data_IF_639947408322
#
_entry.id   IF_639947408322
#
_cell.length_a   1.000
_cell.length_b   1.000
_cell.length_c   1.000
_cell.angle_alpha   90.00
_cell.angle_beta   90.00
_cell.angle_gamma   90.00
#
_symmetry.space_group_name_H-M   'P 1'
#
loop_
_entity.id
_entity.type
_entity.pdbx_description
1 polymer ?
#
# COMPACT_ATOMS: atom_id res chain seq x y z
N UNK A 1 -14.26 -32.16 15.20
CA UNK A 1 -15.14 -30.85 15.08
C UNK A 1 -13.75 -29.86 14.55
N UNK A 2 -13.54 -29.75 13.41
CA UNK A 2 -12.48 -28.90 12.58
C UNK A 2 -13.06 -27.31 12.86
N UNK A 3 -11.81 -26.35 13.42
CA UNK A 3 -12.07 -25.33 13.85
C UNK A 3 -12.11 -24.73 11.71
N UNK A 4 -13.02 -24.04 11.46
CA UNK A 4 -12.90 -23.15 10.64
C UNK A 4 -12.03 -22.25 10.90
N UNK A 5 -10.82 -21.71 9.75
CA UNK A 5 -10.13 -20.32 10.16
C UNK A 5 -11.05 -19.15 9.18
N UNK A 6 -12.02 -18.33 9.72
CA UNK A 6 -12.44 -17.29 9.00
C UNK A 6 -11.09 -16.36 8.93
N UNK A 7 -10.71 -15.96 7.20
CA UNK A 7 -9.80 -15.19 7.07
C UNK A 7 -10.27 -14.01 7.70
N UNK A 8 -9.18 -12.89 8.48
CA UNK A 8 -9.84 -11.93 8.39
C UNK A 8 -9.67 -11.14 7.17
N UNK A 9 -11.15 -10.28 7.01
CA UNK A 9 -11.37 -9.53 6.22
C UNK A 9 -10.73 -8.19 5.78
N UNK A 10 -10.22 -8.30 4.36
CA UNK A 10 -9.11 -7.15 3.71
C UNK A 10 -9.41 -5.83 3.87
N UNK A 11 -11.00 -5.60 4.19
CA UNK A 11 -10.94 -4.57 4.50
C UNK A 11 -11.17 -4.00 5.78
N UNK A 12 -10.48 -4.35 6.65
CA UNK A 12 -9.74 -4.22 8.37
C UNK A 12 -8.13 -3.24 7.92
N UNK A 13 -7.67 -3.56 7.03
CA UNK A 13 -6.39 -2.63 6.66
C UNK A 13 -6.50 -1.49 6.46
N UNK A 14 -6.13 -1.12 6.89
CA UNK A 14 -6.50 1.09 6.80
C UNK A 14 -6.35 1.50 5.86
N UNK A 15 -5.51 0.89 4.60
CA UNK A 15 -5.05 1.17 3.38
C UNK A 15 -6.00 1.39 2.34
N UNK A 16 -7.08 0.32 2.65
CA UNK A 16 -8.33 -0.16 1.93
C UNK A 16 -9.48 1.20 2.02
N UNK A 17 -9.42 1.78 3.26
CA UNK A 17 -9.89 2.76 2.68
C UNK A 17 -9.52 3.95 1.93
N UNK A 18 -8.28 4.56 2.15
CA UNK A 18 -7.43 5.15 1.48
C UNK A 18 -7.42 5.38 -0.22
N UNK A 19 -7.58 3.61 -0.96
CA UNK A 19 -7.96 3.63 -1.79
C UNK A 19 -9.02 4.25 -2.53
N UNK A 20 -10.24 3.41 -1.33
CA UNK A 20 -11.40 3.84 -1.68
C UNK A 20 -11.95 5.56 -1.75
N UNK A 21 -11.55 6.57 -1.38
CA UNK A 21 -11.15 7.73 -0.90
C UNK A 21 -10.59 8.41 -2.47
N UNK A 22 -10.12 7.59 -2.96
CA UNK A 22 -8.65 7.84 -4.38
C UNK A 22 -9.93 7.81 -5.90
N UNK A 23 -10.22 6.67 -5.80
CA UNK A 23 -11.46 6.40 -6.56
C UNK A 23 -13.00 6.72 -6.86
N UNK A 24 -13.41 7.42 -5.88
CA UNK A 24 -14.35 8.39 -5.87
C UNK A 24 -14.51 9.49 -6.11
N UNK A 25 -13.28 10.00 -6.11
CA UNK A 25 -12.54 11.34 -6.77
C UNK A 25 -13.04 11.34 -8.15
N UNK A 26 -12.87 10.32 -9.09
CA UNK A 26 -12.86 10.18 -10.29
C UNK A 26 -14.18 10.06 -11.12
N UNK A 27 -15.41 10.13 -10.42
CA UNK A 27 -16.62 9.77 -10.91
C UNK A 27 -17.50 11.09 -10.80
N UNK A 28 -16.76 12.17 -10.34
CA UNK A 28 -18.14 13.25 -10.09
C UNK A 28 -17.65 14.72 -11.46
N UNK A 29 -17.33 14.40 -12.48
CA UNK A 29 -17.55 15.43 -13.62
C UNK A 29 -18.07 15.10 -14.86
N UNK A 30 -19.60 15.10 -15.38
CA UNK A 30 -20.47 15.62 -16.21
C UNK A 30 -21.90 15.77 -15.70
N UNK A 31 -21.88 16.85 -16.08
CA UNK A 31 -23.36 17.78 -15.51
C UNK A 31 -24.47 17.10 -16.20
N UNK A 32 -26.09 17.96 -15.58
CA UNK A 32 -26.24 19.05 -15.60
C UNK A 32 -27.69 18.84 -14.74
N UNK A 33 -28.32 19.85 -14.53
CA UNK A 33 -29.38 20.86 -13.17
C UNK A 33 -30.76 20.12 -13.60
N UNK A 34 -31.17 19.26 -12.18
CA UNK A 34 -32.57 20.60 -12.24
C UNK A 34 -33.14 20.13 -10.64
N UNK A 35 -33.82 21.00 -10.27
CA UNK A 35 -34.67 21.54 -8.45
C UNK A 35 -35.76 20.15 -8.85
N UNK A 36 -35.96 19.85 -7.06
CA UNK A 36 -36.88 20.31 -6.45
C UNK A 36 -37.19 19.13 -5.12
N UNK A 37 -37.01 19.33 -4.23
CA UNK A 37 -38.15 19.36 -2.88
C UNK A 37 -38.77 18.41 -2.82
N UNK A 38 -39.10 17.21 -1.97
CA UNK A 38 -40.63 16.69 -0.87
C UNK A 38 -40.69 15.36 -1.14
N UNK A 39 -41.30 14.95 -0.39
CA UNK A 39 -42.13 13.68 0.23
C UNK A 39 -41.34 12.03 0.08
N UNK A 40 -41.37 11.21 0.87
CA UNK A 40 -41.68 9.52 0.92
C UNK A 40 -43.51 9.67 1.36
N UNK A 41 -43.87 8.79 1.00
CA UNK A 41 -43.92 7.03 1.45
C UNK A 41 -43.86 5.69 0.60
N UNK A 42 -43.63 5.19 0.71
CA UNK A 42 -44.03 3.38 1.01
C UNK A 42 -45.12 2.95 -0.03
N UNK A 43 -44.29 1.83 -0.64
CA UNK A 43 -44.91 0.27 -0.45
C UNK A 43 -44.72 -0.43 -2.08
N UNK A 44 -44.00 -1.67 -1.34
CA UNK A 44 -43.71 -2.94 -2.01
C UNK A 44 -45.25 -3.70 -2.13
N UNK A 45 -45.40 -5.09 -2.96
CA UNK A 45 -44.57 -5.72 -3.62
C UNK A 45 -44.89 -6.21 -5.06
N UNK A 46 -43.98 -7.14 -5.50
CA UNK A 46 -44.76 -8.16 -6.07
C UNK A 46 -44.16 -8.50 -7.52
N UNK A 47 -43.05 -9.87 -7.72
CA UNK A 47 -42.76 -10.87 -8.78
C UNK A 47 -42.91 -11.43 -10.25
N UNK A 48 -41.91 -10.80 -11.06
CA UNK A 48 -41.91 -11.88 -12.05
C UNK A 48 -40.49 -12.63 -11.62
N UNK A 49 -40.58 -14.46 -12.38
CA UNK A 49 -40.04 -14.60 -12.48
C UNK A 49 -39.33 -15.32 -13.98
N UNK A 50 -37.81 -15.55 -14.10
CA UNK A 50 -37.28 -16.13 -15.38
C UNK A 50 -36.14 -17.23 -14.98
N UNK A 51 -36.49 -18.17 -14.57
CA UNK A 51 -35.31 -19.39 -14.40
C UNK A 51 -34.34 -19.78 -15.30
N UNK A 52 -33.28 -20.41 -15.09
CA UNK A 52 -32.74 -21.00 -15.84
C UNK A 52 -31.70 -20.59 -17.44
N UNK A 53 -30.36 -20.95 -16.97
CA UNK A 53 -29.82 -21.98 -17.64
C UNK A 53 -28.40 -21.95 -17.33
N UNK A 54 -27.82 -22.81 -16.56
CA UNK A 54 -26.47 -23.25 -16.04
C UNK A 54 -26.43 -24.37 -17.45
N UNK A 55 -25.01 -23.91 -18.05
CA UNK A 55 -24.44 -25.35 -18.50
C UNK A 55 -23.25 -25.20 -17.96
N UNK A 56 -22.83 -26.49 -16.89
CA UNK A 56 -21.47 -27.23 -16.22
C UNK A 56 -20.43 -27.68 -17.35
N UNK A 57 -19.49 -27.94 -16.84
CA UNK A 57 -18.49 -28.93 -17.65
C UNK A 57 -17.88 -28.75 -18.61
N UNK A 58 -16.26 -29.06 -18.83
CA UNK A 58 -15.05 -29.90 -17.50
C UNK A 58 -13.55 -28.97 -18.76
N UNK A 59 -12.82 -30.27 -18.36
CA UNK A 59 -11.90 -29.60 -17.97
C UNK A 59 -9.96 -29.55 -19.28
N UNK A 60 -9.33 -29.20 -18.92
CA UNK A 60 -7.93 -29.40 -20.01
C UNK A 60 -6.80 -30.59 -18.94
N UNK A 61 -6.99 -31.08 -19.07
CA UNK A 61 -5.87 -32.16 -18.48
C UNK A 61 -4.71 -31.90 -19.64
N UNK A 62 -3.58 -32.04 -19.22
CA UNK A 62 -2.18 -32.60 -18.74
C UNK A 62 -1.06 -32.77 -20.39
N UNK A 63 -0.64 -32.16 -19.72
CA UNK A 63 1.04 -32.41 -20.34
C UNK A 63 2.27 -32.71 -19.34
N UNK A 64 2.73 -34.22 -18.95
CA UNK A 64 3.38 -34.58 -17.88
C UNK A 64 4.84 -33.97 -18.44
N UNK A 65 6.03 -33.51 -17.34
CA UNK A 65 6.88 -34.74 -17.11
C UNK A 65 7.50 -34.62 -16.25
N UNK A 66 7.61 -35.28 -15.27
CA UNK A 66 8.25 -35.83 -13.83
C UNK A 66 9.80 -36.08 -14.60
N UNK A 67 10.80 -35.99 -13.74
CA UNK A 67 11.77 -36.50 -14.10
C UNK A 67 12.91 -35.92 -12.73
N UNK A 68 12.41 -37.24 -11.64
CA UNK A 68 13.31 -37.07 -10.73
C UNK A 68 14.72 -37.48 -10.67
N UNK A 69 16.29 -36.79 -10.46
CA UNK A 69 17.33 -37.92 -10.42
C UNK A 69 18.27 -36.85 -9.32
N UNK A 70 19.05 -37.28 -8.32
CA UNK A 70 19.44 -37.24 -7.64
C UNK A 70 19.72 -38.38 -6.71
N UNK A 71 21.14 -38.74 -6.29
CA UNK A 71 21.95 -38.14 -6.09
C UNK A 71 23.46 -39.14 -6.44
N UNK A 72 24.67 -38.40 -7.44
CA UNK A 72 25.69 -39.03 -6.76
C UNK A 72 26.92 -38.35 -6.17
N UNK A 73 27.58 -38.69 -5.13
CA UNK A 73 28.61 -38.36 -4.24
C UNK A 73 30.25 -38.32 -4.71
N UNK A 74 30.68 -37.38 -4.04
CA UNK A 74 32.46 -37.62 -4.03
C UNK A 74 33.07 -37.06 -4.84
N UNK A 75 33.72 -36.07 -5.07
CA UNK A 75 34.83 -35.64 -4.67
C UNK A 75 35.62 -35.02 -4.14
N UNK A 76 36.22 -35.58 -2.86
CA UNK A 76 36.61 -34.26 -2.31
C UNK A 76 38.41 -33.52 -2.50
N UNK A 77 38.28 -32.10 -2.51
CA UNK A 77 39.48 -31.57 -2.91
C UNK A 77 39.90 -31.10 -1.71
N UNK A 78 40.73 -31.00 -0.96
CA UNK A 78 41.48 -30.32 -0.03
C UNK A 78 42.71 -29.30 -0.46
N UNK A 79 43.02 -28.64 0.30
CA UNK A 79 43.64 -27.16 -0.20
C UNK A 79 42.92 -26.04 -0.40
N UNK A 80 42.79 -24.27 0.43
CA UNK A 80 44.06 -23.78 1.15
C UNK A 80 43.26 -23.18 1.98
N UNK A 81 43.53 -22.53 3.05
CA UNK A 81 42.47 -21.78 3.96
C UNK A 81 42.74 -20.32 3.55
N UNK A 82 41.29 -19.78 2.30
CA UNK A 82 41.22 -18.40 2.46
C UNK A 82 41.20 -17.63 3.12
N UNK A 83 41.74 -16.75 3.03
CA UNK A 83 41.73 -15.79 3.71
C UNK A 83 40.66 -15.13 4.10
N UNK A 84 39.80 -14.73 5.07
CA UNK A 84 38.44 -14.49 5.57
C UNK A 84 38.90 -12.72 5.85
N UNK A 85 38.74 -12.40 4.13
CA UNK A 85 37.89 -10.94 4.57
C UNK A 85 36.98 -10.36 5.04
N UNK A 86 36.65 -9.82 6.14
CA UNK A 86 35.48 -9.30 6.68
C UNK A 86 34.68 -8.46 5.77
N UNK A 87 34.42 -8.51 4.67
CA UNK A 87 33.43 -7.98 3.89
C UNK A 87 32.30 -7.71 4.72
N UNK A 88 31.99 -5.90 4.91
CA UNK A 88 30.73 -5.76 5.71
C UNK A 88 29.56 -6.47 4.64
N UNK A 89 28.49 -6.67 4.96
CA UNK A 89 27.56 -6.93 4.00
C UNK A 89 27.30 -5.92 2.96
N UNK A 90 27.76 -5.76 1.94
CA UNK A 90 27.05 -4.90 0.85
C UNK A 90 25.52 -5.59 0.94
N UNK A 91 24.56 -4.51 0.95
CA UNK A 91 23.68 -4.51 1.23
C UNK A 91 22.78 -5.41 -0.01
N UNK A 92 21.46 -6.08 0.61
CA UNK A 92 20.97 -6.80 -0.63
C UNK A 92 20.46 -6.14 -1.64
N UNK A 93 20.53 -7.00 -3.24
CA UNK A 93 19.86 -6.27 -4.13
C UNK A 93 18.58 -5.68 -3.78
N UNK A 94 17.55 -6.48 -3.18
CA UNK A 94 16.61 -5.73 -2.82
C UNK A 94 16.41 -4.87 -2.05
N UNK A 95 17.46 -4.72 -0.73
CA UNK A 95 17.41 -3.60 -0.09
C UNK A 95 18.04 -1.86 -0.62
N UNK A 96 18.60 -2.25 -1.81
CA UNK A 96 19.37 -1.19 -3.13
C UNK A 96 17.97 -0.98 -4.06
N UNK A 97 17.15 -1.66 -4.42
CA UNK A 97 16.37 -1.23 -5.23
C UNK A 97 15.19 -0.48 -4.44
N UNK A 98 14.86 -0.90 -2.89
CA UNK A 98 14.07 -0.10 -1.77
C UNK A 98 14.28 0.90 -1.86
N UNK A 99 15.81 1.25 -1.48
CA UNK A 99 16.22 2.64 -1.34
C UNK A 99 16.03 3.69 -2.32
N UNK A 100 16.32 2.65 -3.60
CA UNK A 100 16.13 3.68 -4.08
C UNK A 100 15.14 3.84 -4.62
N UNK A 101 13.79 3.49 -4.90
CA UNK A 101 12.12 3.09 -4.69
C UNK A 101 12.00 4.50 -4.11
N UNK A 102 12.57 4.22 -2.63
CA UNK A 102 12.17 5.06 -1.72
C UNK A 102 12.28 6.65 -1.89
N UNK A 103 13.58 6.63 -2.11
CA UNK A 103 14.22 8.03 -2.99
C UNK A 103 13.22 8.78 -4.46
N UNK A 104 12.91 7.68 -4.87
CA UNK A 104 11.93 8.28 -6.52
C UNK A 104 10.48 8.81 -5.90
N UNK A 105 10.13 7.98 -4.90
CA UNK A 105 8.55 8.63 -4.46
C UNK A 105 8.84 9.71 -3.03
N UNK A 106 9.90 10.16 -2.78
CA UNK A 106 10.22 11.23 -1.69
C UNK A 106 10.23 12.40 -2.84
N UNK A 107 10.95 12.39 -4.10
CA UNK A 107 11.34 12.84 -4.87
C UNK A 107 9.66 13.55 -5.82
N UNK A 108 8.96 12.75 -5.79
CA UNK A 108 7.25 12.56 -6.52
C UNK A 108 6.79 13.43 -5.71
N UNK A 109 6.34 12.79 -4.55
CA UNK A 109 5.39 13.49 -3.61
C UNK A 109 5.79 13.54 -2.32
N UNK A 110 5.10 13.91 -1.52
CA UNK A 110 5.44 13.80 0.62
C UNK A 110 4.82 13.08 1.04
N UNK A 111 5.58 12.12 1.55
CA UNK A 111 5.18 11.31 2.42
C UNK A 111 5.74 11.20 3.74
N UNK A 112 4.93 10.46 4.42
CA UNK A 112 5.56 10.17 6.52
C UNK A 112 6.35 9.29 6.21
N UNK A 113 6.75 8.59 7.02
CA UNK A 113 7.66 7.46 7.21
C UNK A 113 7.05 6.22 7.01
N UNK A 114 6.04 6.17 8.01
CA UNK A 114 4.97 4.90 7.76
C UNK A 114 4.29 4.95 6.72
N UNK A 115 3.93 5.86 6.01
CA UNK A 115 3.21 5.85 4.51
C UNK A 115 4.09 5.36 3.60
N UNK A 116 5.77 6.01 3.37
CA UNK A 116 6.55 5.47 2.83
C UNK A 116 6.78 4.26 2.75
N UNK A 117 7.00 3.36 4.19
CA UNK A 117 7.39 2.02 4.53
C UNK A 117 5.88 1.06 3.71
N UNK A 118 4.84 1.99 3.72
CA UNK A 118 3.20 1.00 3.50
C UNK A 118 3.60 0.68 1.69
N UNK A 119 3.82 2.28 1.61
CA UNK A 119 4.07 1.84 -0.24
C UNK A 119 5.01 0.98 -1.02
N UNK A 120 5.96 1.26 -0.06
CA UNK A 120 6.62 -0.10 -0.45
C UNK A 120 7.04 -1.47 -0.48
N UNK A 121 5.89 -1.70 0.41
CA UNK A 121 5.15 -3.09 0.74
C UNK A 121 4.39 -3.20 -0.30
N UNK A 122 3.47 -2.02 -0.28
CA UNK A 122 2.43 -2.49 -1.86
C UNK A 122 3.17 -2.44 -2.88
N UNK A 123 4.15 -2.19 -3.11
CA UNK A 123 5.08 -2.06 -4.60
C UNK A 123 5.89 -3.75 -4.39
N UNK A 124 5.82 -4.37 -3.62
CA UNK A 124 5.98 -5.88 -3.44
C UNK A 124 7.41 -6.11 -2.41
N UNK A 125 8.11 -5.09 -2.12
CA UNK A 125 8.95 -5.33 -1.22
C UNK A 125 8.56 -5.75 0.53
N UNK A 126 9.40 -6.92 0.74
CA UNK A 126 8.88 -7.38 1.97
C UNK A 126 9.48 -5.77 3.19
N UNK A 127 8.03 -5.85 4.29
CA UNK A 127 8.80 -5.22 5.29
C UNK A 127 9.84 -4.71 6.10
N UNK A 128 10.16 -6.23 6.30
CA UNK A 128 12.26 -5.99 6.42
C UNK A 128 12.60 -5.05 5.26
N UNK A 129 12.67 -5.03 4.05
CA UNK A 129 13.81 -4.67 3.30
C UNK A 129 12.72 -3.32 3.05
N UNK A 130 11.42 -2.50 3.05
CA UNK A 130 10.86 -1.78 3.27
C UNK A 130 11.32 -0.52 4.36
N UNK A 131 11.48 -1.15 5.42
CA UNK A 131 11.89 -0.35 6.59
C UNK A 131 13.23 0.00 6.54
N UNK A 132 14.29 -0.86 6.14
CA UNK A 132 15.79 -0.86 5.92
C UNK A 132 15.76 0.56 5.15
N UNK A 133 15.41 0.29 3.81
CA UNK A 133 15.13 1.29 2.94
C UNK A 133 14.64 2.81 3.04
N UNK A 134 13.51 2.80 4.10
CA UNK A 134 13.20 4.08 4.82
C UNK A 134 14.32 4.67 5.92
N UNK A 135 14.90 3.44 6.37
CA UNK A 135 15.44 4.07 7.49
C UNK A 135 16.97 4.62 6.81
N UNK A 136 17.73 4.47 5.65
CA UNK A 136 18.93 4.28 4.93
C UNK A 136 18.41 5.68 4.03
N UNK A 137 17.89 6.16 4.32
CA UNK A 137 17.53 7.68 2.83
C UNK A 137 17.65 8.54 4.47
N UNK A 138 17.94 9.43 3.56
CA UNK A 138 18.08 11.10 4.50
C UNK A 138 16.81 12.16 4.00
N UNK A 139 16.03 12.25 4.79
CA UNK A 139 15.16 12.54 4.67
C UNK A 139 14.72 13.48 6.17
N UNK A 140 14.30 14.75 5.61
CA UNK A 140 13.86 15.70 6.43
C UNK A 140 11.95 15.19 7.28
N UNK A 141 11.81 14.53 7.68
CA UNK A 141 10.49 14.22 7.74
C UNK A 141 9.28 15.39 8.39
N UNK A 142 9.96 16.32 8.91
CA UNK A 142 9.28 17.60 9.08
C UNK A 142 9.05 18.19 7.92
N UNK A 143 10.11 18.29 7.22
CA UNK A 143 9.87 18.70 5.47
C UNK A 143 9.15 18.21 4.86
N UNK A 144 8.71 16.88 5.02
CA UNK A 144 7.72 15.99 4.26
C UNK A 144 6.52 16.35 4.64
N UNK A 145 6.06 16.37 6.19
CA UNK A 145 4.78 17.34 6.27
C UNK A 145 4.82 18.48 5.98
N UNK A 146 5.40 19.45 6.11
CA UNK A 146 4.99 20.35 5.59
C UNK A 146 4.63 20.35 4.20
N UNK A 147 5.39 19.98 3.21
CA UNK A 147 4.91 19.61 1.76
C UNK A 147 3.69 19.11 1.72
N UNK A 148 3.49 18.29 2.15
CA UNK A 148 2.11 17.38 2.83
C UNK A 148 0.76 18.09 2.68
N UNK A 149 1.03 19.23 4.39
CA UNK A 149 0.27 19.75 4.47
C UNK A 149 -0.33 21.23 3.30
N UNK A 150 1.23 21.73 2.66
CA UNK A 150 0.60 22.52 1.78
C UNK A 150 -0.09 21.67 0.37
N UNK A 151 0.36 20.68 0.12
CA UNK A 151 -0.58 19.82 -1.06
C UNK A 151 -1.89 19.85 -0.25
N UNK A 152 -2.60 19.57 0.22
CA UNK A 152 -3.63 19.18 0.83
C UNK A 152 -4.29 20.92 0.82
N UNK A 153 -3.78 21.73 1.47
CA UNK A 153 -3.87 23.29 1.39
C UNK A 153 -4.48 23.80 -0.41
N UNK A 154 -3.51 22.95 -0.96
CA UNK A 154 -3.76 23.47 -2.69
C UNK A 154 -4.96 23.03 -2.97
N UNK A 155 -5.35 21.59 -2.74
CA UNK A 155 -6.58 20.85 -3.26
C UNK A 155 -7.90 21.53 -2.27
N UNK A 156 -7.78 21.96 -1.13
CA UNK A 156 -9.21 22.10 -0.28
C UNK A 156 -8.73 22.83 0.80
N UNK A 157 -9.95 23.57 1.56
CA UNK A 157 -9.76 24.48 2.92
C UNK A 157 -9.72 23.19 4.24
N UNK A 158 -8.76 23.55 5.07
CA UNK A 158 -8.77 23.03 6.24
C UNK A 158 -8.77 23.87 7.32
N UNK A 159 -9.26 23.54 8.79
CA UNK A 159 -8.48 24.18 9.98
C UNK A 159 -7.89 23.59 10.48
N UNK A 160 -7.08 24.30 11.47
CA UNK A 160 -5.78 23.81 12.04
C UNK A 160 -5.60 22.28 12.39
N UNK A 161 -6.93 22.08 13.30
CA UNK A 161 -6.88 20.89 13.93
C UNK A 161 -7.22 20.04 12.90
N UNK A 162 -8.18 19.66 11.47
CA UNK A 162 -8.46 19.21 10.62
C UNK A 162 -7.39 18.75 9.96
N UNK A 163 -6.56 19.67 9.55
CA UNK A 163 -4.77 19.30 8.76
C UNK A 163 -4.22 18.51 9.87
N UNK A 164 -4.10 18.71 10.82
CA UNK A 164 -3.40 18.07 11.92
C UNK A 164 -3.76 16.75 11.93
N UNK A 165 -5.17 16.49 12.23
CA UNK A 165 -5.96 15.09 11.65
C UNK A 165 -5.60 14.12 10.46
N UNK A 166 -5.36 15.27 9.53
CA UNK A 166 -5.40 14.69 8.43
C UNK A 166 -3.79 13.86 7.95
N UNK A 167 -2.92 14.58 8.64
CA UNK A 167 -1.56 14.45 8.99
C UNK A 167 -0.88 13.28 9.73
N UNK A 168 -1.46 13.20 10.70
CA UNK A 168 -1.97 12.39 11.37
C UNK A 168 -2.28 11.04 11.04
N UNK A 169 -3.22 10.92 9.94
CA UNK A 169 -3.97 10.31 9.24
C UNK A 169 -3.08 9.71 8.30
N UNK A 170 -2.59 10.34 7.28
CA UNK A 170 -1.27 10.03 6.79
C UNK A 170 -0.45 9.32 7.43
N UNK A 171 -0.35 8.88 8.34
CA UNK A 171 0.86 8.22 9.33
C UNK A 171 1.98 9.53 10.32
N UNK A 172 2.24 10.95 9.94
CA UNK A 172 2.85 11.73 10.63
C UNK A 172 2.98 11.69 11.72
N UNK A 173 3.83 11.67 12.72
CA UNK A 173 3.60 11.84 14.49
C UNK A 173 3.03 12.97 14.45
N UNK A 174 2.43 13.41 15.94
CA UNK A 174 1.93 14.50 16.41
C UNK A 174 2.41 15.95 16.06
N UNK A 175 3.92 15.87 16.45
CA UNK A 175 5.14 16.73 16.52
C UNK A 175 5.24 16.82 14.83
N UNK A 176 5.25 16.20 13.93
CA UNK A 176 5.07 16.76 12.36
C UNK A 176 3.99 17.56 12.21
N UNK A 177 3.11 16.75 12.30
CA UNK A 177 1.69 17.02 11.92
C UNK A 177 1.27 18.29 12.16
N UNK A 178 1.63 18.59 13.07
CA UNK A 178 1.41 20.29 14.17
C UNK A 178 2.72 21.04 13.24
N UNK A 179 3.74 20.47 13.11
CA UNK A 179 4.93 21.44 12.25
C UNK A 179 4.83 21.55 11.07
N UNK A 180 3.84 20.53 10.00
CA UNK A 180 3.24 20.92 9.20
C UNK A 180 2.21 21.86 8.81
N UNK A 181 1.07 21.69 9.93
CA UNK A 181 0.38 23.03 9.85
C UNK A 181 0.89 24.14 10.06
N UNK A 182 1.77 24.74 10.85
CA UNK A 182 2.43 25.34 11.17
C UNK A 182 2.84 26.34 10.12
N UNK A 183 3.90 25.28 9.29
CA UNK A 183 4.42 25.57 8.12
C UNK A 183 3.61 26.16 6.89
N UNK A 184 1.75 26.11 6.97
CA UNK A 184 1.12 26.89 5.70
C UNK A 184 0.24 27.66 6.38
N UNK A 185 0.95 28.29 7.68
CA UNK A 185 0.13 29.47 8.45
C UNK A 185 -0.80 28.97 9.42
N UNK A 186 -0.82 27.80 9.96
CA UNK A 186 -1.22 27.95 11.59
C UNK A 186 -0.73 28.26 12.46
#
# INVERSE_FOLDING_TARGET
MAKEKVKKPFYKKWWVWVIAVLVIGMFATSGEETTDTTSEPKEEPKQEEVVKDEPKEEPVEEVATETKEEPTKEEVKKEEPKEEVKEEPEFTISQQNAIQKAKDYIDYTAFSKSGLIEQLEYEGFSNADATFAVDNIEVDWNEQAGKKAQEYMDYSSFSRSSLIEQLQFEGFTAEQANYGADQVGF
#
